data_IF_746186508290
#
_entry.id   IF_746186508290
#
_cell.length_a   1.000
_cell.length_b   1.000
_cell.length_c   1.000
_cell.angle_alpha   90.00
_cell.angle_beta   90.00
_cell.angle_gamma   90.00
#
_symmetry.space_group_name_H-M   'P 1'
#
loop_
_entity.id
_entity.type
_entity.pdbx_description
1 polymer ?
#
# COMPACT_ATOMS: atom_id res chain seq x y z
N UNK A 1 -2.37 -4.90 -13.68
CA UNK A 1 -2.74 -4.64 -15.42
C UNK A 1 -4.09 -3.64 -15.71
N UNK A 2 -4.79 -4.02 -15.18
CA UNK A 2 -6.25 -3.06 -15.02
C UNK A 2 -6.00 -1.70 -15.49
N UNK A 3 -5.79 -1.24 -13.93
CA UNK A 3 -5.57 0.26 -14.06
C UNK A 3 -5.04 0.59 -15.12
N UNK A 4 -3.58 0.11 -15.35
CA UNK A 4 -2.58 0.72 -16.56
C UNK A 4 -4.03 0.97 -17.91
N UNK A 5 -3.97 -0.22 -18.33
CA UNK A 5 -4.99 0.10 -19.21
C UNK A 5 -5.94 0.96 -19.20
N UNK A 6 -6.54 1.36 -18.21
CA UNK A 6 -7.33 2.13 -18.14
C UNK A 6 -6.57 3.40 -18.70
N UNK A 7 -5.54 3.78 -17.77
CA UNK A 7 -4.58 5.19 -17.89
C UNK A 7 -3.79 5.23 -19.20
N UNK A 8 -3.89 3.80 -20.03
CA UNK A 8 -3.43 3.94 -21.57
C UNK A 8 -4.13 4.67 -22.43
N UNK A 9 -6.06 4.09 -22.26
CA UNK A 9 -6.38 4.37 -23.39
C UNK A 9 -6.57 6.34 -23.02
N UNK A 10 -6.25 6.83 -21.80
CA UNK A 10 -6.43 8.21 -21.15
C UNK A 10 -5.43 8.85 -22.04
N UNK A 11 -3.96 8.14 -22.76
CA UNK A 11 -2.95 8.57 -23.22
C UNK A 11 -1.74 8.56 -22.79
N UNK A 12 -1.68 8.11 -20.93
CA UNK A 12 -0.60 7.77 -20.36
C UNK A 12 0.03 7.24 -20.62
N UNK A 13 1.49 7.67 -21.05
CA UNK A 13 2.39 6.34 -21.35
C UNK A 13 2.78 5.71 -20.14
N UNK A 14 4.10 4.51 -20.01
CA UNK A 14 4.07 3.79 -18.89
C UNK A 14 5.41 2.96 -19.75
N UNK A 15 6.46 3.20 -18.72
CA UNK A 15 8.02 2.92 -19.01
C UNK A 15 8.27 2.26 -18.01
N UNK A 16 7.54 0.68 -18.00
CA UNK A 16 7.84 -0.43 -16.42
C UNK A 16 9.22 -0.95 -16.57
N UNK A 17 9.88 -1.77 -15.70
CA UNK A 17 11.18 -2.31 -15.54
C UNK A 17 11.94 -1.27 -16.00
N UNK A 18 11.73 0.28 -15.49
CA UNK A 18 12.41 1.53 -16.16
C UNK A 18 13.04 1.98 -14.93
N UNK A 19 14.47 1.89 -14.82
CA UNK A 19 15.42 2.81 -13.71
C UNK A 19 16.02 3.90 -14.33
N UNK A 20 15.38 5.35 -13.54
CA UNK A 20 15.84 6.79 -13.61
C UNK A 20 17.38 6.92 -13.01
N UNK A 21 17.65 7.31 -14.14
CA UNK A 21 19.64 7.07 -14.10
C UNK A 21 19.95 9.20 -13.93
N UNK A 22 19.34 9.86 -14.20
CA UNK A 22 19.73 11.05 -13.93
C UNK A 22 18.61 11.81 -14.38
N UNK A 23 18.58 12.87 -13.97
CA UNK A 23 17.89 14.58 -14.13
C UNK A 23 18.36 15.50 -14.21
N UNK A 24 17.98 16.77 -15.19
CA UNK A 24 18.41 17.57 -15.65
C UNK A 24 17.48 18.77 -15.86
N UNK A 25 17.85 20.02 -16.05
CA UNK A 25 16.59 21.08 -16.51
C UNK A 25 17.55 21.58 -17.20
N UNK A 26 16.53 21.47 -18.32
CA UNK A 26 16.89 22.67 -19.70
C UNK A 26 16.08 23.67 -19.91
N UNK A 27 16.16 24.45 -21.25
CA UNK A 27 14.80 25.67 -21.65
C UNK A 27 13.86 24.93 -21.91
N UNK A 28 13.56 23.91 -22.41
CA UNK A 28 12.33 22.94 -22.71
C UNK A 28 11.46 22.31 -21.73
N UNK A 29 12.14 22.46 -20.88
CA UNK A 29 11.91 21.81 -19.38
C UNK A 29 12.35 20.56 -18.49
N UNK A 30 11.85 19.93 -17.77
CA UNK A 30 12.77 18.53 -17.15
C UNK A 30 13.04 17.31 -17.88
N UNK A 31 14.43 17.29 -17.67
CA UNK A 31 14.65 16.38 -18.70
C UNK A 31 15.22 14.84 -17.38
N UNK A 32 14.38 13.81 -17.57
CA UNK A 32 14.32 12.43 -17.20
C UNK A 32 15.27 11.23 -17.83
N UNK A 33 16.52 11.34 -17.58
CA UNK A 33 17.03 9.96 -18.54
C UNK A 33 17.22 8.58 -17.60
N UNK A 34 16.48 7.49 -18.08
CA UNK A 34 16.07 6.20 -17.73
C UNK A 34 17.29 5.39 -18.80
N UNK A 35 17.14 3.81 -18.03
CA UNK A 35 17.47 2.64 -18.43
C UNK A 35 16.67 1.96 -18.71
N UNK A 36 16.55 0.94 -19.44
CA UNK A 36 16.06 -0.55 -19.61
C UNK A 36 16.23 -1.35 -20.49
N UNK A 37 15.74 -2.32 -20.45
CA UNK A 37 16.24 -3.59 -21.24
C UNK A 37 16.38 -3.24 -22.93
N UNK A 38 15.38 -2.58 -23.39
CA UNK A 38 15.85 -1.58 -24.59
C UNK A 38 17.10 -0.95 -25.11
N UNK A 39 17.56 -0.32 -23.91
CA UNK A 39 18.48 0.41 -23.69
C UNK A 39 18.24 2.07 -22.77
N UNK A 40 19.44 2.97 -23.59
CA UNK A 40 19.39 4.43 -22.31
C UNK A 40 18.11 5.19 -23.56
N UNK A 41 17.59 6.03 -22.51
CA UNK A 41 16.70 6.59 -23.38
C UNK A 41 16.45 7.89 -22.20
N UNK A 42 15.34 8.84 -22.77
CA UNK A 42 15.26 10.61 -22.00
C UNK A 42 13.73 10.83 -22.66
N UNK A 43 13.11 11.30 -21.70
CA UNK A 43 11.81 11.91 -21.49
C UNK A 43 11.99 13.65 -20.67
N UNK A 44 11.62 14.36 -21.85
CA UNK A 44 11.66 16.00 -21.63
C UNK A 44 9.87 16.05 -21.28
N UNK A 45 9.90 16.76 -19.75
CA UNK A 45 8.57 16.97 -19.88
C UNK A 45 8.52 18.51 -18.78
N UNK A 46 7.71 19.80 -19.02
CA UNK A 46 7.79 20.18 -18.83
C UNK A 46 7.62 21.12 -16.82
N UNK A 47 6.75 19.77 -16.60
CA UNK A 47 6.98 19.92 -14.89
C UNK A 47 7.42 17.80 -14.63
N UNK A 48 8.02 17.77 -13.52
CA UNK A 48 8.20 16.50 -12.97
C UNK A 48 8.14 15.94 -11.53
N UNK A 49 6.97 15.31 -11.03
CA UNK A 49 6.80 14.95 -9.68
C UNK A 49 7.44 13.59 -9.93
N UNK A 50 8.17 13.74 -8.32
CA UNK A 50 8.98 12.78 -7.83
C UNK A 50 8.12 11.74 -6.62
N UNK A 51 7.72 10.95 -6.90
CA UNK A 51 7.36 9.96 -6.27
C UNK A 51 7.64 8.08 -6.33
N UNK A 52 9.01 8.22 -5.77
CA UNK A 52 9.79 7.46 -5.74
C UNK A 52 9.78 6.16 -4.30
N UNK A 53 8.74 6.94 -3.57
CA UNK A 53 8.38 6.29 -2.09
C UNK A 53 9.39 7.44 -0.87
N UNK A 54 9.04 6.48 0.44
CA UNK A 54 9.66 7.28 1.63
C UNK A 54 10.21 6.39 2.65
N UNK A 55 11.01 6.91 3.43
CA UNK A 55 11.69 7.04 3.94
C UNK A 55 11.11 6.97 6.14
N UNK A 56 11.49 6.34 7.00
CA UNK A 56 11.29 6.97 7.89
C UNK A 56 12.58 7.77 8.36
N UNK A 57 12.15 9.20 9.16
CA UNK A 57 12.95 10.28 9.50
C UNK A 57 13.31 9.84 11.04
N UNK A 58 14.31 9.39 11.25
CA UNK A 58 14.95 8.52 12.87
C UNK A 58 16.01 9.45 13.52
N UNK A 59 16.25 10.54 12.52
CA UNK A 59 17.56 11.72 12.99
C UNK A 59 17.16 12.95 12.85
N UNK A 60 18.34 13.49 13.94
CA UNK A 60 17.86 15.62 13.64
C UNK A 60 16.99 16.15 15.25
N UNK A 61 16.41 14.57 16.14
CA UNK A 61 15.80 14.57 17.36
C UNK A 61 15.83 13.93 18.80
N UNK A 62 16.87 13.37 18.57
CA UNK A 62 17.74 12.70 19.50
C UNK A 62 17.71 10.89 20.05
N UNK A 63 16.45 10.49 18.77
CA UNK A 63 16.56 9.05 18.74
C UNK A 63 18.15 8.31 18.37
N UNK A 64 18.78 8.35 17.86
CA UNK A 64 20.25 8.38 17.85
C UNK A 64 20.83 7.85 19.42
N UNK A 65 20.45 8.80 20.61
CA UNK A 65 21.34 8.19 21.59
C UNK A 65 20.19 7.11 22.32
N UNK A 66 19.26 6.91 21.52
CA UNK A 66 18.58 5.15 22.36
C UNK A 66 18.95 4.24 22.14
N UNK A 67 20.05 3.54 20.61
CA UNK A 67 20.31 2.56 20.88
C UNK A 67 19.33 1.51 19.85
N UNK A 68 18.20 1.98 19.29
CA UNK A 68 17.39 1.47 19.05
C UNK A 68 17.35 0.46 17.83
N UNK A 69 16.69 -0.98 17.33
CA UNK A 69 16.73 -1.88 16.62
C UNK A 69 16.05 -1.11 15.42
N UNK A 70 16.85 -1.60 14.48
CA UNK A 70 16.14 -0.70 12.96
C UNK A 70 16.16 -2.19 12.17
N UNK A 71 15.46 -1.89 10.97
CA UNK A 71 15.73 -2.88 9.76
C UNK A 71 16.56 -2.22 8.96
N UNK A 72 17.34 -3.04 7.94
CA UNK A 72 17.67 -2.45 6.58
C UNK A 72 17.02 -1.22 5.94
N UNK A 73 15.79 -0.86 5.83
CA UNK A 73 15.36 0.42 5.52
C UNK A 73 15.30 1.73 6.56
N UNK A 74 15.99 1.04 7.51
CA UNK A 74 15.71 2.39 9.20
C UNK A 74 14.51 2.46 9.49
N UNK A 75 13.45 1.97 9.21
CA UNK A 75 12.89 1.55 10.10
C UNK A 75 12.91 0.44 11.72
N UNK A 76 12.10 1.68 12.54
CA UNK A 76 12.48 1.31 14.30
C UNK A 76 11.50 -0.35 14.20
N UNK A 77 12.01 -1.40 14.89
CA UNK A 77 11.81 -2.22 15.35
C UNK A 77 10.84 -2.17 16.62
N UNK A 78 9.80 -2.71 16.28
CA UNK A 78 8.36 -2.53 17.46
C UNK A 78 7.99 -4.15 17.54
N UNK A 79 7.73 -4.59 18.57
CA UNK A 79 6.76 -5.72 19.08
C UNK A 79 5.30 -5.75 18.54
N UNK A 80 4.05 -6.98 19.31
CA UNK A 80 3.15 -6.86 18.54
C UNK A 80 2.47 -5.45 19.59
N UNK A 81 3.11 -4.95 20.68
CA UNK A 81 2.90 -4.05 21.72
C UNK A 81 3.40 -2.57 21.57
N UNK A 82 3.33 -2.62 20.15
CA UNK A 82 4.31 -1.08 19.57
C UNK A 82 5.81 -0.58 20.39
N UNK A 83 5.98 -1.69 21.48
CA UNK A 83 7.57 -1.22 22.82
C UNK A 83 8.88 -1.93 21.14
N UNK A 84 9.67 -0.80 21.71
CA UNK A 84 10.83 -1.07 20.88
C UNK A 84 11.73 -2.09 21.90
N UNK A 85 13.30 -2.07 21.37
CA UNK A 85 14.34 -2.89 21.94
C UNK A 85 14.54 -2.30 23.64
N UNK A 86 14.16 -0.86 23.31
CA UNK A 86 14.59 -0.26 25.00
C UNK A 86 13.43 -0.42 25.49
N UNK A 87 13.61 -0.03 26.85
CA UNK A 87 12.47 -0.55 27.99
C UNK A 87 11.46 0.90 27.62
N UNK A 88 10.20 0.99 28.24
CA UNK A 88 9.64 1.85 28.03
C UNK A 88 9.70 2.80 27.07
N UNK A 89 10.17 2.66 25.79
CA UNK A 89 10.17 3.49 24.49
C UNK A 89 9.24 2.25 23.62
N UNK A 90 8.07 3.72 22.82
CA UNK A 90 7.44 2.61 22.03
C UNK A 90 7.21 3.76 20.58
N UNK A 91 7.32 2.94 19.43
CA UNK A 91 7.30 3.59 18.45
C UNK A 91 5.79 3.26 17.48
N UNK A 92 4.95 4.04 16.83
CA UNK A 92 3.97 3.73 16.07
C UNK A 92 3.92 4.82 14.21
N UNK A 93 3.07 4.39 13.51
CA UNK A 93 2.85 5.16 12.39
C UNK A 93 4.12 4.87 11.78
N UNK A 94 4.92 5.96 10.83
CA UNK A 94 5.23 5.27 9.40
C UNK A 94 6.47 5.19 9.81
N UNK A 95 7.31 5.00 11.37
CA UNK A 95 8.79 4.85 12.14
C UNK A 95 8.65 3.53 12.25
N UNK A 96 7.28 2.56 12.00
CA UNK A 96 7.59 1.39 11.88
C UNK A 96 8.22 0.39 10.76
N UNK A 97 7.47 1.05 10.10
CA UNK A 97 7.78 0.51 8.22
C UNK A 97 6.81 -0.28 8.16
N UNK A 98 5.47 -0.68 8.93
CA UNK A 98 4.97 -1.73 8.36
C UNK A 98 3.76 -1.62 7.72
N UNK A 99 3.09 -0.23 8.21
CA UNK A 99 2.23 0.12 7.01
C UNK A 99 2.58 2.17 7.06
N UNK A 100 2.41 2.39 5.68
CA UNK A 100 2.55 4.01 5.81
C UNK A 100 1.45 4.62 5.58
N UNK A 101 0.41 4.45 6.77
CA UNK A 101 -1.15 4.77 6.67
C UNK A 101 -1.56 5.32 7.74
N UNK A 102 -2.18 6.50 7.41
CA UNK A 102 -2.58 6.99 8.84
C UNK A 102 -3.65 6.68 10.20
N UNK A 103 -4.75 5.68 9.45
CA UNK A 103 -5.61 4.90 10.51
C UNK A 103 -4.86 3.77 11.10
N UNK A 104 -3.91 3.11 10.22
CA UNK A 104 -2.60 1.90 11.36
C UNK A 104 -2.31 2.95 11.90
N UNK A 105 -1.12 4.16 12.04
CA UNK A 105 -1.02 4.76 12.72
C UNK A 105 -1.86 5.01 14.34
N UNK A 106 -3.01 5.03 14.10
CA UNK A 106 -3.73 5.61 15.24
C UNK A 106 -4.00 4.10 15.80
N UNK A 107 -4.31 2.87 14.99
CA UNK A 107 -4.28 1.87 15.76
C UNK A 107 -3.29 1.58 16.70
N UNK A 108 -2.00 1.94 15.61
CA UNK A 108 -1.00 1.22 16.54
C UNK A 108 -0.94 2.08 17.95
N UNK A 109 -0.79 3.27 18.22
CA UNK A 109 -0.91 4.18 19.09
C UNK A 109 -2.03 4.00 19.80
N UNK A 110 -2.67 3.32 19.24
CA UNK A 110 -4.00 2.89 20.77
C UNK A 110 -3.29 1.70 21.31
N UNK A 111 -2.68 1.00 20.93
CA UNK A 111 -1.76 -0.48 21.04
C UNK A 111 -0.94 -0.07 22.22
N UNK A 112 0.09 0.76 21.65
CA UNK A 112 0.94 1.45 22.54
C UNK A 112 0.11 2.14 23.49
N UNK A 113 -0.48 3.10 23.93
CA UNK A 113 -1.15 3.19 24.83
C UNK A 113 -1.37 2.84 26.07
N UNK A 114 -2.28 1.96 25.33
CA UNK A 114 -2.87 0.30 25.84
C UNK A 114 -1.68 -0.41 26.47
N UNK A 115 -0.64 -0.68 25.46
CA UNK A 115 0.73 -1.33 26.81
C UNK A 115 1.09 -0.24 28.19
N UNK A 116 1.22 0.55 27.95
CA UNK A 116 2.11 1.32 28.80
C UNK A 116 1.02 1.65 29.82
N UNK A 117 -0.47 1.54 29.97
CA UNK A 117 -1.36 1.27 30.93
C UNK A 117 -1.96 0.04 31.38
N UNK A 118 -0.90 -1.01 30.84
CA UNK A 118 -0.90 -2.47 31.47
C UNK A 118 -2.16 -2.95 31.27
N UNK A 119 -2.65 -2.70 30.15
CA UNK A 119 -4.15 -3.24 28.87
C UNK A 119 -4.03 -4.41 28.68
N UNK A 120 -4.33 -5.53 28.12
CA UNK A 120 -4.27 -6.42 26.99
C UNK A 120 -4.68 -5.72 26.05
N UNK A 121 -3.69 -5.55 25.13
CA UNK A 121 -4.05 -5.24 23.27
C UNK A 121 -2.60 -5.46 22.57
N UNK A 122 -2.54 -6.15 21.37
CA UNK A 122 -1.96 -6.49 20.46
C UNK A 122 -1.99 -5.91 18.80
N UNK A 123 -1.11 -5.18 18.34
CA UNK A 123 -1.09 -5.30 17.26
C UNK A 123 -1.60 -5.84 15.92
N UNK A 124 -2.62 -6.02 15.27
CA UNK A 124 -2.52 -7.23 13.96
C UNK A 124 -2.33 -6.21 12.90
N UNK A 125 -1.93 -6.88 11.70
CA UNK A 125 -2.04 -6.17 10.62
C UNK A 125 -2.66 -7.01 9.19
N UNK A 126 -3.73 -8.03 9.88
CA UNK A 126 -4.10 -8.77 9.29
C UNK A 126 -5.85 -8.20 8.06
N UNK A 127 -5.94 -7.21 8.56
CA UNK A 127 -7.37 -6.50 8.02
C UNK A 127 -6.77 -5.08 7.72
N UNK A 128 -6.12 -4.16 7.52
CA UNK A 128 -5.44 -3.30 7.04
C UNK A 128 -5.81 -2.71 5.80
N UNK A 129 -7.19 -2.14 5.73
CA UNK A 129 -7.35 -1.88 4.13
C UNK A 129 -6.46 -0.30 3.49
N UNK A 130 -6.25 -0.88 2.26
CA UNK A 130 -5.13 0.17 1.51
C UNK A 130 -6.54 0.37 0.77
N UNK A 131 -6.33 1.92 0.31
CA UNK A 131 -6.60 2.42 -0.79
C UNK A 131 -6.33 3.32 -1.83
N UNK A 132 -6.09 3.07 -3.45
CA UNK A 132 -5.32 4.14 -4.23
C UNK A 132 -6.54 5.16 -4.86
N UNK A 133 -6.46 6.17 -4.51
CA UNK A 133 -7.62 6.84 -5.05
C UNK A 133 -7.38 7.65 -6.41
N UNK A 134 -7.10 6.61 -7.00
CA UNK A 134 -7.22 6.72 -8.42
C UNK A 134 -8.74 6.51 -9.12
N UNK A 135 -9.18 7.02 -10.27
CA UNK A 135 -10.17 6.59 -11.35
C UNK A 135 -10.12 5.82 -12.44
N UNK A 136 -9.91 4.86 -12.57
CA UNK A 136 -11.21 3.95 -11.25
C UNK A 136 -10.04 3.72 -10.00
N UNK A 137 -10.65 3.63 -8.65
CA UNK A 137 -10.24 3.29 -7.49
C UNK A 137 -10.10 1.97 -7.57
N UNK A 138 -9.02 2.09 -6.68
CA UNK A 138 -8.35 0.49 -6.01
C UNK A 138 -8.35 0.25 -4.68
N UNK A 139 -8.74 -0.46 -4.17
CA UNK A 139 -8.65 -0.82 -2.76
C UNK A 139 -8.40 -2.67 -2.20
N UNK A 140 -7.65 -3.12 -1.76
CA UNK A 140 -7.58 -3.75 -0.81
C UNK A 140 -7.34 -4.10 0.47
N UNK A 141 -7.59 -4.95 1.09
CA UNK A 141 -7.17 -5.73 2.50
C UNK A 141 -7.36 -7.56 2.62
N UNK A 142 -6.06 -7.93 3.80
CA UNK A 142 -5.89 -8.97 3.57
C UNK A 142 -4.82 -9.59 2.77
N UNK A 143 -5.02 -11.09 2.58
CA UNK A 143 -3.84 -11.43 1.87
C UNK A 143 -3.75 -11.31 0.36
N UNK A 144 -2.99 -11.28 -0.33
CA UNK A 144 -2.83 -11.19 -1.92
C UNK A 144 -2.75 -12.74 -2.04
N UNK A 145 -3.11 -12.97 -3.58
CA UNK A 145 -2.32 -14.11 -4.17
C UNK A 145 -1.11 -14.52 -4.13
N UNK A 146 -0.19 -13.11 -4.30
CA UNK A 146 1.06 -13.44 -4.23
C UNK A 146 1.80 -13.98 -2.55
N UNK A 147 1.25 -13.32 -1.45
CA UNK A 147 1.52 -13.25 -0.23
C UNK A 147 0.96 -14.88 0.29
N UNK A 148 -0.75 -15.17 0.19
CA UNK A 148 -1.05 -16.28 0.39
C UNK A 148 -0.17 -17.70 -0.04
N UNK A 149 0.59 -17.85 -1.10
CA UNK A 149 1.27 -18.41 -1.95
C UNK A 149 2.80 -18.30 -0.99
N UNK A 150 3.10 -17.59 -1.02
CA UNK A 150 4.55 -16.85 -0.32
C UNK A 150 4.40 -17.45 1.13
N UNK A 151 3.46 -17.71 2.10
CA UNK A 151 3.53 -18.14 3.59
C UNK A 151 2.83 -19.29 3.25
N UNK A 152 2.41 -20.39 2.03
CA UNK A 152 2.22 -21.79 1.71
C UNK A 152 0.73 -21.41 2.63
N UNK A 153 -0.41 -20.48 2.37
CA UNK A 153 -1.80 -20.58 3.03
C UNK A 153 -2.25 -21.14 1.33
N UNK A 154 -2.99 -22.16 1.57
CA UNK A 154 -4.05 -22.99 0.75
C UNK A 154 -5.47 -22.04 0.41
N UNK A 155 -5.75 -21.71 -1.15
CA UNK A 155 -6.97 -20.60 -0.84
C UNK A 155 -7.50 -20.78 -2.82
N UNK A 156 -9.18 -20.46 -2.23
CA UNK A 156 -9.66 -20.69 -4.00
C UNK A 156 -9.96 -18.52 -3.79
N UNK A 157 -10.18 -18.52 -5.21
CA UNK A 157 -10.32 -17.15 -5.61
C UNK A 157 -11.84 -17.13 -6.51
N UNK A 158 -12.53 -15.67 -5.83
CA UNK A 158 -13.37 -15.37 -6.53
C UNK A 158 -13.37 -14.39 -6.82
N UNK A 159 -13.55 -13.89 -8.34
CA UNK A 159 -13.41 -13.29 -9.16
C UNK A 159 -14.75 -12.70 -10.00
N UNK A 160 -14.72 -11.15 -9.73
CA UNK A 160 -16.45 -11.18 -10.14
C UNK A 160 -16.40 -9.89 -11.47
N UNK A 161 -16.58 -9.38 -12.42
CA UNK A 161 -17.14 -8.03 -12.81
C UNK A 161 -17.41 -7.39 -12.02
N UNK A 162 -17.25 -6.14 -11.91
CA UNK A 162 -18.57 -5.00 -11.09
C UNK A 162 -19.87 -4.71 -12.35
N UNK A 163 -19.30 -5.05 -13.22
CA UNK A 163 -20.60 -4.85 -14.22
C UNK A 163 -22.04 -6.08 -13.50
N UNK A 164 -21.49 -6.58 -12.69
CA UNK A 164 -22.61 -7.57 -11.90
C UNK A 164 -23.38 -6.24 -10.92
N UNK A 165 -23.05 -5.31 -10.79
CA UNK A 165 -23.63 -4.36 -9.84
C UNK A 165 -24.64 -3.24 -10.45
N UNK A 166 -25.73 -3.10 -10.62
CA UNK A 166 -26.34 -2.42 -11.52
C UNK A 166 -25.95 -0.97 -11.28
N UNK A 167 -25.54 -0.81 -9.54
CA UNK A 167 -25.32 0.77 -9.61
C UNK A 167 -23.88 1.04 -9.63
N UNK A 168 -23.43 0.02 -10.07
CA UNK A 168 -21.47 0.26 -10.50
C UNK A 168 -21.66 0.75 -11.77
N UNK A 169 -22.71 0.12 -12.83
CA UNK A 169 -22.77 0.49 -14.25
C UNK A 169 -23.53 1.64 -14.07
N UNK A 170 -24.73 1.80 -13.64
CA UNK A 170 -25.07 3.33 -13.40
C UNK A 170 -24.35 4.35 -13.38
N UNK A 171 -23.40 4.18 -12.23
CA UNK A 171 -22.24 5.19 -11.85
C UNK A 171 -20.90 5.56 -12.71
N UNK A 172 -20.30 4.67 -13.78
CA UNK A 172 -19.18 3.95 -14.07
C UNK A 172 -19.60 3.47 -15.38
N UNK A 173 -20.15 4.69 -16.31
CA UNK A 173 -20.37 3.94 -17.78
C UNK A 173 -19.05 4.01 -18.31
N UNK A 174 -19.02 3.18 -19.44
CA UNK A 174 -17.78 2.01 -19.93
C UNK A 174 -16.83 1.80 -19.22
N UNK A 175 -16.84 1.78 -18.04
CA UNK A 175 -15.67 1.85 -16.63
C UNK A 175 -15.44 -0.08 -16.45
N UNK A 176 -14.20 -0.39 -16.96
CA UNK A 176 -14.34 -1.76 -16.65
C UNK A 176 -13.98 -2.06 -14.68
N UNK A 177 -14.22 -2.82 -14.12
CA UNK A 177 -13.66 -2.81 -12.60
C UNK A 177 -14.35 -4.43 -12.10
N UNK A 178 -13.70 -4.37 -11.15
CA UNK A 178 -13.08 -6.19 -10.60
C UNK A 178 -13.65 -6.43 -9.01
N UNK A 179 -14.20 -7.16 -8.84
CA UNK A 179 -14.37 -7.49 -7.03
C UNK A 179 -13.30 -8.86 -7.12
N UNK A 180 -12.60 -9.26 -6.66
CA UNK A 180 -11.66 -9.76 -5.93
C UNK A 180 -11.60 -10.73 -4.61
N UNK A 181 -12.37 -11.91 -4.07
CA UNK A 181 -11.88 -12.30 -2.85
C UNK A 181 -11.41 -13.36 -2.80
N UNK A 182 -10.53 -13.82 -1.68
CA UNK A 182 -9.74 -14.82 -1.55
C UNK A 182 -10.73 -15.94 -0.04
N UNK A 183 -10.74 -16.61 -0.60
CA UNK A 183 -10.98 -17.82 0.62
C UNK A 183 -9.91 -18.86 0.84
N UNK A 184 -9.89 -19.04 2.45
CA UNK A 184 -8.93 -20.22 2.78
C UNK A 184 -9.79 -21.84 2.64
N UNK A 185 -9.34 -22.71 3.27
CA UNK A 185 -10.04 -23.63 2.77
C UNK A 185 -11.15 -24.32 4.19
N UNK A 186 -11.42 -23.58 4.80
CA UNK A 186 -12.50 -23.14 5.81
C UNK A 186 -13.62 -22.10 5.46
N UNK A 187 -13.25 -21.66 3.84
CA UNK A 187 -14.23 -20.96 3.30
C UNK A 187 -14.49 -19.38 3.82
N UNK A 188 -13.74 -19.14 5.11
CA UNK A 188 -13.32 -17.51 5.30
C UNK A 188 -12.84 -16.77 4.60
N UNK A 189 -13.37 -15.82 4.65
CA UNK A 189 -12.31 -14.63 3.98
C UNK A 189 -10.93 -14.30 4.35
N UNK A 190 -9.72 -14.23 3.12
CA UNK A 190 -8.59 -13.91 4.21
C UNK A 190 -7.99 -13.09 3.19
N UNK A 191 -8.79 -12.80 2.07
CA UNK A 191 -8.28 -11.61 1.56
C UNK A 191 -9.64 -11.05 0.78
N UNK A 192 -9.25 -9.52 0.24
CA UNK A 192 -10.37 -8.97 -0.60
C UNK A 192 -9.90 -7.69 -1.72
N UNK A 193 -9.80 -7.55 -3.00
CA UNK A 193 -9.20 -6.29 -3.57
C UNK A 193 -10.53 -6.55 -4.68
N UNK A 194 -10.70 -4.51 -4.81
CA UNK A 194 -11.52 -4.09 -5.54
C UNK A 194 -10.77 -3.25 -6.53
N UNK A 195 -11.11 -2.84 -7.91
CA UNK A 195 -11.06 -2.27 -8.65
C UNK A 195 -11.92 -1.54 -9.59
N UNK A 196 -12.75 -0.33 -9.04
CA UNK A 196 -13.55 0.70 -9.39
C UNK A 196 -14.40 1.53 -8.36
N UNK A 197 -15.32 2.19 -8.84
CA UNK A 197 -15.99 3.28 -7.49
C UNK A 197 -17.09 2.44 -7.15
N UNK A 198 -17.11 2.63 -5.91
CA UNK A 198 -16.67 2.95 -4.89
C UNK A 198 -15.65 1.90 -4.16
N UNK A 199 -14.38 1.42 -4.37
CA UNK A 199 -13.93 0.64 -3.60
C UNK A 199 -13.13 0.66 -2.47
N UNK A 200 -12.88 2.42 -2.17
CA UNK A 200 -12.52 3.02 -1.13
C UNK A 200 -13.83 2.94 0.26
N UNK A 201 -15.11 2.45 -0.07
CA UNK A 201 -16.48 2.37 0.76
C UNK A 201 -16.04 1.01 1.07
N UNK A 202 -16.16 0.05 -0.20
CA UNK A 202 -16.52 -1.02 -0.31
C UNK A 202 -15.37 -2.09 0.75
N UNK A 203 -14.26 -1.48 0.79
CA UNK A 203 -12.96 -2.13 1.18
C UNK A 203 -13.42 -2.36 2.32
N UNK A 204 -13.86 -0.99 3.35
CA UNK A 204 -13.70 -1.63 4.85
C UNK A 204 -14.72 -2.41 5.27
N UNK A 205 -15.55 -2.95 4.41
CA UNK A 205 -16.74 -4.38 4.89
C UNK A 205 -16.33 -5.57 4.73
N UNK A 206 -15.14 -5.65 4.17
CA UNK A 206 -14.52 -6.86 3.38
C UNK A 206 -13.76 -7.04 4.47
N UNK A 207 -13.10 -5.87 5.17
CA UNK A 207 -11.88 -5.82 6.31
C UNK A 207 -12.52 -6.13 6.93
N UNK A 208 -13.84 -5.86 7.45
CA UNK A 208 -14.69 -6.69 8.77
C UNK A 208 -15.09 -8.20 8.96
N UNK A 209 -15.15 -8.38 7.64
CA UNK A 209 -14.75 -9.98 7.22
C UNK A 209 -13.55 -10.94 7.71
N UNK A 210 -12.25 -10.70 7.49
CA UNK A 210 -11.05 -10.80 7.71
C UNK A 210 -10.47 -11.16 8.94
#
# INVERSE_FOLDING_TARGET
>A
ALLRAEYTKRGIKFLLSTRVVGLSQTEEGAVVSYENAEGNGSVIAEKLLMSVGRRPVTKGFGLENLNLEQTERGAIRVNEKMQTSVPDVYVCGDLTGFSLLAHTAVREAEVAVHSILGKEDAMSYRAIPGVVYTNPEIAGVGETEESASTKGINYQVIKLPMAYSGRFVAENEGVNGVCKVLLDEQQRVIGAHVLGNPASEIITLAGTAI
#
